data_IF_043193765750
#
_entry.id   IF_043193765750
#
_cell.length_a   1.000
_cell.length_b   1.000
_cell.length_c   1.000
_cell.angle_alpha   90.00
_cell.angle_beta   90.00
_cell.angle_gamma   90.00
#
_symmetry.space_group_name_H-M   'P 1'
#
loop_
_entity.id
_entity.type
_entity.pdbx_description
1 polymer ?
#
# COMPACT_ATOMS: atom_id res chain seq x y z
N UNK A 1 -9.26 -5.25 7.40
CA UNK A 1 -7.66 -5.14 7.09
C UNK A 1 -6.91 -5.16 6.17
N UNK A 2 -6.24 -3.69 5.47
CA UNK A 2 -5.32 -3.99 4.47
C UNK A 2 -4.87 -5.63 3.86
N UNK A 3 -4.95 -6.48 3.23
CA UNK A 3 -4.67 -7.49 2.70
C UNK A 3 -3.73 -7.62 1.41
N UNK A 4 -2.84 -8.45 1.37
CA UNK A 4 -1.49 -8.50 0.41
C UNK A 4 -1.82 -9.83 0.35
N UNK A 5 -1.51 -10.08 -0.90
CA UNK A 5 -1.75 -11.79 -1.85
C UNK A 5 -0.29 -12.54 -1.63
N UNK A 6 -0.20 -13.12 -1.83
CA UNK A 6 1.11 -13.79 -1.84
C UNK A 6 1.94 -13.61 -3.00
N UNK A 7 1.60 -13.44 -3.67
CA UNK A 7 2.14 -13.52 -5.30
C UNK A 7 2.39 -11.70 -4.76
N UNK A 8 1.81 -11.17 -4.83
CA UNK A 8 1.87 -9.12 -4.17
C UNK A 8 3.20 -9.44 -3.35
N UNK A 9 3.57 -10.01 -2.36
CA UNK A 9 4.32 -10.45 -1.25
C UNK A 9 5.36 -10.34 -2.25
N UNK A 10 5.51 -11.48 -3.41
CA UNK A 10 6.83 -12.01 -3.56
C UNK A 10 7.03 -10.63 -4.11
N UNK A 11 6.73 -9.35 -5.68
CA UNK A 11 6.72 -8.79 -5.81
C UNK A 11 7.30 -7.48 -4.82
N UNK A 12 6.76 -7.18 -4.00
CA UNK A 12 7.10 -6.71 -2.78
C UNK A 12 8.58 -6.51 -2.23
N UNK A 13 8.47 -7.92 -1.65
CA UNK A 13 9.81 -8.40 -0.95
C UNK A 13 11.15 -8.51 -2.31
N UNK A 14 10.88 -8.30 -3.27
CA UNK A 14 12.03 -8.27 -4.55
C UNK A 14 12.21 -6.65 -4.95
N UNK A 15 11.17 -6.05 -4.69
CA UNK A 15 11.21 -4.35 -4.85
C UNK A 15 11.47 -3.60 -3.97
N UNK A 16 11.95 -4.26 -2.63
CA UNK A 16 12.20 -4.03 -1.31
C UNK A 16 13.76 -4.10 -1.35
N UNK A 17 13.83 -5.46 -1.60
CA UNK A 17 15.55 -5.69 -1.79
C UNK A 17 16.27 -5.00 -3.02
N UNK A 18 15.74 -5.01 -3.98
CA UNK A 18 16.42 -4.11 -5.12
C UNK A 18 16.54 -2.53 -4.74
N UNK A 19 15.71 -1.92 -4.61
CA UNK A 19 15.54 -0.38 -3.81
C UNK A 19 16.36 -0.46 -2.28
N UNK A 20 16.71 -1.74 -1.70
CA UNK A 20 17.45 -1.72 -0.44
C UNK A 20 16.14 -0.96 0.56
N UNK A 21 15.05 -1.04 0.13
CA UNK A 21 14.13 -0.63 1.33
C UNK A 21 13.53 -1.50 2.50
N UNK A 22 13.19 -1.09 3.61
CA UNK A 22 12.98 -2.32 4.60
C UNK A 22 11.25 -2.34 4.81
N UNK A 23 10.45 -1.49 4.22
CA UNK A 23 8.97 -1.34 4.68
C UNK A 23 8.18 -0.87 3.28
N UNK A 24 6.86 -1.25 3.22
CA UNK A 24 5.47 -0.68 2.47
C UNK A 24 5.20 0.53 3.24
N UNK A 25 5.80 1.69 3.08
CA UNK A 25 4.71 3.22 3.89
C UNK A 25 3.41 3.46 2.99
N UNK A 26 2.39 3.34 3.76
CA UNK A 26 1.26 3.84 2.97
C UNK A 26 0.59 4.88 3.71
N UNK A 27 0.61 6.06 3.30
CA UNK A 27 -0.09 7.45 3.25
C UNK A 27 -1.13 7.75 2.88
N UNK A 28 -2.05 8.77 3.44
CA UNK A 28 -3.11 9.72 2.71
C UNK A 28 -2.40 10.80 2.33
N UNK A 29 -2.77 11.39 1.28
CA UNK A 29 -2.36 12.84 0.41
C UNK A 29 -3.35 13.33 -0.14
N UNK A 30 -3.45 14.51 0.27
CA UNK A 30 -4.42 15.47 -0.11
C UNK A 30 -4.59 15.86 -1.56
N UNK A 31 -5.93 14.92 -2.54
CA UNK A 31 -5.92 15.40 -4.13
C UNK A 31 -6.97 16.14 -4.18
N UNK A 32 -7.24 16.21 -5.59
CA UNK A 32 -8.16 17.14 -5.93
C UNK A 32 -9.32 16.90 -5.55
N UNK A 33 -10.07 16.01 -5.17
CA UNK A 33 -11.58 15.39 -5.22
C UNK A 33 -11.98 14.61 -3.95
N UNK A 34 -10.59 15.01 -2.47
CA UNK A 34 -10.78 14.11 -1.50
C UNK A 34 -8.90 13.87 -1.20
N UNK A 35 -8.97 12.63 -0.26
CA UNK A 35 -7.83 11.90 0.29
C UNK A 35 -7.32 10.68 -0.74
N UNK A 36 -6.41 10.78 -1.60
CA UNK A 36 -5.71 9.70 -2.14
C UNK A 36 -4.60 9.17 -1.28
N UNK A 37 -4.70 7.33 -1.31
CA UNK A 37 -3.42 6.97 -0.51
C UNK A 37 -2.73 6.94 -1.20
N UNK A 38 -1.51 7.05 -1.07
CA UNK A 38 0.09 6.67 -1.54
C UNK A 38 0.83 5.74 -0.83
N UNK A 39 1.33 4.59 -1.94
CA UNK A 39 2.51 3.62 -1.62
C UNK A 39 3.25 4.06 -1.96
N UNK A 40 4.58 3.60 -1.16
CA UNK A 40 5.91 3.63 -1.24
C UNK A 40 6.50 2.89 -0.70
N UNK A 41 7.64 2.28 -1.33
CA UNK A 41 9.09 1.67 -0.47
C UNK A 41 10.00 2.82 0.24
N UNK A 42 9.80 2.82 1.66
CA UNK A 42 10.22 3.50 2.28
C UNK A 42 11.19 2.67 3.29
N UNK A 43 12.56 3.40 4.20
CA UNK A 43 13.08 2.75 5.02
C UNK A 43 12.37 3.07 6.54
N UNK A 44 12.54 1.93 7.52
CA UNK A 44 12.06 2.10 8.61
C UNK A 44 12.60 3.03 9.31
N UNK A 45 11.98 4.35 10.15
CA UNK A 45 12.65 5.10 10.83
C UNK A 45 12.58 4.65 11.90
N UNK A 46 13.80 5.20 13.04
CA UNK A 46 13.49 5.19 14.14
C UNK A 46 12.64 5.10 15.24
N UNK A 47 11.68 4.41 15.75
CA UNK A 47 10.63 4.33 16.45
C UNK A 47 9.41 4.16 16.11
N UNK A 48 9.51 3.96 14.31
CA UNK A 48 8.74 3.23 14.11
C UNK A 48 8.43 1.72 14.10
N UNK A 49 6.56 1.21 13.89
CA UNK A 49 6.66 -0.05 14.28
C UNK A 49 5.75 -0.35 13.27
N UNK A 50 6.21 -1.06 11.77
CA UNK A 50 5.44 -2.04 10.70
C UNK A 50 4.48 -2.78 11.85
N UNK A 51 3.69 -2.77 10.90
CA UNK A 51 2.44 -3.65 11.03
C UNK A 51 3.02 -5.13 9.98
N UNK A 52 3.27 -6.32 10.18
CA UNK A 52 2.93 -7.65 9.10
C UNK A 52 2.05 -7.24 8.38
N UNK A 53 1.87 -7.30 7.50
CA UNK A 53 0.66 -7.80 6.83
C UNK A 53 1.32 -8.51 5.39
N UNK A 54 0.91 -10.00 5.44
CA UNK A 54 1.14 -11.19 5.29
C UNK A 54 2.73 -11.38 4.60
N UNK A 55 2.99 -10.79 5.77
CA UNK A 55 4.92 -11.19 5.75
C UNK A 55 5.95 -10.33 5.28
N UNK A 56 4.44 -9.07 4.33
CA UNK A 56 5.09 -7.97 4.61
C UNK A 56 5.56 -6.82 5.38
N UNK A 57 6.35 -5.83 5.73
CA UNK A 57 6.30 -5.14 6.60
C UNK A 57 5.86 -3.81 6.09
N UNK A 58 4.26 -3.51 6.74
CA UNK A 58 3.72 -2.30 6.30
C UNK A 58 3.65 -1.20 7.28
N UNK A 59 4.11 0.21 6.94
CA UNK A 59 3.95 1.20 7.67
C UNK A 59 2.77 1.99 7.71
N UNK A 60 2.06 2.36 8.52
CA UNK A 60 0.60 3.30 8.65
C UNK A 60 0.46 3.77 9.26
N UNK A 61 -0.58 5.18 9.68
CA UNK A 61 -1.19 5.42 10.72
C UNK A 61 -2.48 5.07 11.14
N UNK A 62 -2.59 5.19 12.32
CA UNK A 62 -4.69 4.50 12.57
C UNK A 62 -5.92 5.06 11.39
N UNK A 63 -5.85 6.67 11.09
CA UNK A 63 -6.05 6.88 9.88
C UNK A 63 -6.45 6.35 8.37
N UNK A 64 -4.74 5.83 8.15
CA UNK A 64 -4.57 4.98 6.73
C UNK A 64 -5.48 3.69 7.14
N UNK A 65 -4.67 3.32 8.48
CA UNK A 65 -5.48 1.79 8.49
C UNK A 65 -6.85 1.07 8.35
N UNK A 66 -7.58 2.71 8.88
CA UNK A 66 -9.19 2.63 8.45
C UNK A 66 -9.52 2.87 6.93
N UNK A 67 -8.91 3.58 6.07
CA UNK A 67 -8.93 3.59 4.89
C UNK A 67 -8.61 2.30 4.06
N UNK A 68 -8.13 1.69 4.68
CA UNK A 68 -6.98 0.56 3.79
C UNK A 68 -7.90 -1.04 3.81
N UNK A 69 -8.94 -0.69 4.88
CA UNK A 69 -9.31 -1.62 5.78
C UNK A 69 -10.01 -2.62 4.87
N UNK A 70 -10.84 -2.43 3.88
CA UNK A 70 -11.54 -2.94 3.01
C UNK A 70 -10.19 -3.17 1.24
N UNK A 71 -8.77 -3.13 1.36
CA UNK A 71 -7.94 -3.24 0.54
C UNK A 71 -7.27 -4.10 0.41
N UNK A 72 -7.26 -4.71 -1.16
CA UNK A 72 -6.31 -5.72 -1.16
C UNK A 72 -5.55 -5.67 -2.16
N UNK A 73 -3.92 -5.57 -1.88
CA UNK A 73 -2.75 -5.43 -3.18
C UNK A 73 -2.53 -7.14 -3.61
N UNK A 74 -2.78 -6.34 -4.68
CA UNK A 74 -2.92 -8.14 -5.99
C UNK A 74 -1.98 -8.28 -7.20
N UNK A 75 -1.62 -9.04 -7.87
CA UNK A 75 -0.87 -8.72 -9.01
C UNK A 75 -1.94 -9.37 -10.24
N UNK A 76 -1.74 -8.27 -11.31
CA UNK A 76 -2.55 -8.35 -12.55
C UNK A 76 -1.62 -8.10 -13.55
N UNK A 77 -1.37 -9.06 -14.85
CA UNK A 77 -0.62 -8.89 -15.56
C UNK A 77 1.10 -8.31 -15.32
N UNK A 78 1.35 -9.12 -13.89
CA UNK A 78 3.15 -8.41 -13.64
C UNK A 78 3.34 -7.24 -12.90
N UNK A 79 1.76 -6.69 -13.08
CA UNK A 79 1.66 -5.24 -12.01
C UNK A 79 0.94 -5.29 -10.74
N UNK A 80 1.94 -4.40 -9.92
CA UNK A 80 0.75 -4.35 -8.29
C UNK A 80 -0.41 -3.66 -8.79
N UNK A 81 -1.60 -3.99 -8.37
CA UNK A 81 -3.06 -3.55 -8.12
C UNK A 81 -3.24 -3.81 -6.66
N UNK A 82 -3.88 -2.80 -6.66
CA UNK A 82 -4.82 -2.30 -5.39
C UNK A 82 -6.46 -2.29 -5.47
N UNK A 83 -6.91 -3.39 -5.24
CA UNK A 83 -8.42 -3.53 -5.25
C UNK A 83 -9.06 -3.42 -4.45
N UNK A 84 -10.65 -3.23 -4.17
CA UNK A 84 -11.40 -2.94 -3.33
C UNK A 84 -11.69 -1.68 -2.52
N UNK A 85 -12.22 -1.27 -1.60
CA UNK A 85 -12.89 0.31 -1.26
C UNK A 85 -13.07 1.54 -2.38
N UNK A 86 -14.81 1.55 -1.97
CA UNK A 86 -15.17 2.36 -2.60
C UNK A 86 -14.49 4.10 -2.56
N UNK A 87 -13.34 4.29 -3.29
CA UNK A 87 -13.06 5.46 -3.56
C UNK A 87 -12.29 5.07 -5.28
N UNK A 88 -13.01 5.54 -6.36
CA UNK A 88 -13.60 6.20 -7.55
C UNK A 88 -12.25 6.88 -8.05
N UNK A 89 -11.00 6.05 -7.96
CA UNK A 89 -9.81 6.73 -9.29
C UNK A 89 -9.51 5.69 -10.05
N UNK A 90 -10.72 4.73 -10.23
CA UNK A 90 -10.13 3.69 -11.71
C UNK A 90 -9.59 4.83 -12.77
N UNK A 91 -8.41 4.41 -13.57
CA UNK A 91 -8.20 5.21 -14.82
C UNK A 91 -9.05 5.78 -16.10
N UNK A 92 -11.09 5.82 -15.57
CA UNK A 92 -11.88 6.66 -16.30
C UNK A 92 -11.88 7.87 -15.24
N UNK A 93 -11.63 8.75 -15.25
CA UNK A 93 -11.86 10.00 -14.13
C UNK A 93 -12.76 10.42 -13.91
N UNK A 94 -13.05 11.10 -12.76
CA UNK A 94 -14.14 11.98 -12.52
C UNK A 94 -13.23 13.53 -12.26
N UNK A 95 -13.90 14.49 -12.22
CA UNK A 95 -14.01 15.75 -11.70
C UNK A 95 -14.33 16.28 -10.34
#
# INVERSE_FOLDING_TARGET
MLQVTDEAKEILSQSMEEHNCDCLRVDTQPGCCGVSLRFALDHKKSGEQPTPINGVPVIMNQETGQQTDSLTISVVDGSLVIDGGGCGCGPSGCC
#
